data_IF_019013066369
#
_entry.id   IF_019013066369
#
_cell.length_a   1.000
_cell.length_b   1.000
_cell.length_c   1.000
_cell.angle_alpha   90.00
_cell.angle_beta   90.00
_cell.angle_gamma   90.00
#
_symmetry.space_group_name_H-M   'P 1'
#
loop_
_entity.id
_entity.type
_entity.pdbx_description
1 polymer ?
#
# COMPACT_ATOMS: atom_id res chain seq x y z
N UNK A 1 -0.96 -18.26 11.13
CA UNK A 1 -2.38 -17.81 10.30
C UNK A 1 -3.27 -19.33 10.78
N UNK A 2 -4.19 -19.15 11.21
CA UNK A 2 -5.63 -20.23 10.77
C UNK A 2 -5.83 -21.27 9.80
N UNK A 3 -5.47 -20.43 8.43
CA UNK A 3 -5.37 -21.23 7.43
C UNK A 3 -4.81 -20.76 5.97
N UNK A 4 -4.45 -21.81 5.70
CA UNK A 4 -3.51 -21.96 4.81
C UNK A 4 -3.59 -21.19 3.59
N UNK A 5 -2.01 -20.24 3.73
CA UNK A 5 -2.49 -19.11 2.60
C UNK A 5 -3.67 -18.15 2.52
N UNK A 6 -4.44 -17.78 3.70
CA UNK A 6 -5.51 -16.88 3.87
C UNK A 6 -4.76 -15.45 4.24
N UNK A 7 -4.18 -14.54 3.50
CA UNK A 7 -3.60 -13.28 3.66
C UNK A 7 -4.35 -12.32 4.79
N UNK A 8 -5.30 -12.53 5.47
CA UNK A 8 -6.32 -11.52 6.12
C UNK A 8 -6.19 -12.53 7.74
N UNK A 9 -5.81 -13.90 7.47
CA UNK A 9 -5.80 -14.42 9.17
C UNK A 9 -4.67 -13.48 10.04
N UNK A 10 -5.02 -13.48 11.20
CA UNK A 10 -4.00 -12.95 11.69
C UNK A 10 -2.45 -13.90 12.65
N UNK A 11 -1.75 -13.11 12.15
CA UNK A 11 -0.49 -13.87 12.94
C UNK A 11 -0.43 -13.73 14.50
N UNK A 12 -0.46 -14.61 14.98
CA UNK A 12 -0.11 -14.73 16.79
C UNK A 12 1.35 -15.47 17.12
N UNK A 13 2.00 -14.93 18.50
CA UNK A 13 3.34 -15.56 18.84
C UNK A 13 2.71 -16.87 19.47
N UNK A 14 3.13 -18.03 19.27
CA UNK A 14 3.03 -19.15 19.66
C UNK A 14 3.83 -19.75 20.33
N UNK A 15 4.29 -20.12 21.67
CA UNK A 15 4.85 -21.20 22.40
C UNK A 15 5.10 -22.43 22.59
N UNK A 16 5.79 -23.24 21.92
CA UNK A 16 5.79 -24.54 22.12
C UNK A 16 6.80 -24.78 23.18
N UNK A 17 5.93 -25.35 24.54
CA UNK A 17 6.54 -26.67 25.27
C UNK A 17 6.60 -27.75 25.42
N UNK A 18 7.14 -28.32 26.64
CA UNK A 18 6.76 -29.76 26.85
C UNK A 18 5.17 -30.20 27.35
N UNK A 19 4.65 -28.88 27.71
CA UNK A 19 3.45 -29.08 28.06
C UNK A 19 2.32 -28.68 27.51
N UNK A 20 3.20 -28.08 25.93
CA UNK A 20 1.80 -27.95 24.86
C UNK A 20 2.12 -26.57 24.37
N UNK A 21 1.44 -26.09 23.35
CA UNK A 21 1.03 -24.50 22.95
C UNK A 21 0.88 -23.43 23.56
N UNK A 22 1.10 -22.54 23.66
CA UNK A 22 0.43 -21.39 24.42
C UNK A 22 0.45 -20.32 23.18
N UNK A 23 -0.92 -19.62 22.83
CA UNK A 23 -1.09 -18.55 22.46
C UNK A 23 -0.57 -17.59 23.16
N UNK A 24 0.17 -16.29 22.76
CA UNK A 24 0.59 -15.34 23.54
C UNK A 24 -0.17 -13.83 23.39
N UNK A 25 -0.56 -13.61 22.10
CA UNK A 25 -1.42 -12.67 21.43
C UNK A 25 -2.65 -13.20 21.19
N UNK A 26 -3.06 -14.03 21.29
CA UNK A 26 -4.99 -14.48 21.13
C UNK A 26 -5.57 -13.34 21.06
N UNK A 27 -5.56 -12.55 22.46
CA UNK A 27 -6.53 -11.37 22.66
C UNK A 27 -6.28 -10.23 22.25
N UNK A 28 -4.90 -10.24 21.38
CA UNK A 28 -4.66 -8.54 20.83
C UNK A 28 -5.32 -8.94 19.89
N UNK A 29 -6.08 -7.57 18.99
CA UNK A 29 -6.76 -7.56 18.01
C UNK A 29 -5.88 -6.93 16.93
N UNK A 30 -4.75 -7.20 16.31
CA UNK A 30 -3.77 -7.30 15.19
C UNK A 30 -3.20 -8.28 14.80
N UNK A 31 -1.95 -7.84 14.11
CA UNK A 31 -1.54 -9.29 13.41
C UNK A 31 0.18 -8.75 13.73
N UNK A 32 1.15 -9.83 14.59
CA UNK A 32 2.68 -10.08 14.50
C UNK A 32 2.84 -9.93 13.27
N UNK A 33 4.24 -8.66 12.88
CA UNK A 33 5.16 -9.55 11.85
C UNK A 33 6.36 -9.54 12.19
N UNK A 34 7.52 -9.47 13.13
CA UNK A 34 8.32 -10.08 13.51
C UNK A 34 8.82 -9.56 15.23
N UNK A 35 9.27 -11.31 15.83
CA UNK A 35 9.56 -11.14 17.48
C UNK A 35 11.03 -11.38 17.63
N UNK A 36 10.88 -11.31 18.98
CA UNK A 36 12.49 -11.27 19.73
C UNK A 36 12.06 -11.90 20.97
N UNK A 37 12.98 -12.84 21.97
CA UNK A 37 13.08 -13.13 23.07
C UNK A 37 13.70 -12.10 23.82
N UNK A 38 12.92 -11.69 25.05
CA UNK A 38 14.23 -10.63 26.09
C UNK A 38 15.07 -11.70 26.27
N UNK A 39 16.13 -10.89 26.48
CA UNK A 39 17.70 -11.36 27.12
C UNK A 39 17.60 -12.51 28.61
N UNK A 40 16.57 -12.05 29.21
CA UNK A 40 16.06 -13.39 30.14
C UNK A 40 15.32 -14.31 29.97
N UNK A 41 14.67 -14.48 28.93
CA UNK A 41 13.68 -15.07 28.16
C UNK A 41 12.40 -14.77 28.99
N UNK A 42 12.07 -14.07 29.72
CA UNK A 42 10.58 -13.37 30.29
C UNK A 42 9.77 -12.78 29.64
N UNK A 43 9.90 -12.57 28.03
CA UNK A 43 9.11 -11.93 27.49
C UNK A 43 9.65 -12.02 26.33
N UNK A 44 8.65 -11.78 25.32
CA UNK A 44 9.04 -11.19 23.85
C UNK A 44 8.72 -10.16 23.48
N UNK A 45 9.47 -9.35 22.77
CA UNK A 45 9.40 -7.87 22.11
C UNK A 45 9.01 -8.60 20.62
N UNK A 46 7.65 -7.81 19.64
CA UNK A 46 7.35 -7.65 18.54
C UNK A 46 6.96 -6.28 18.14
N UNK A 47 7.11 -6.81 16.67
CA UNK A 47 6.57 -5.52 15.96
C UNK A 47 5.15 -5.43 15.70
N UNK A 48 4.23 -4.67 15.20
CA UNK A 48 2.74 -4.90 15.30
C UNK A 48 2.28 -3.27 14.32
N UNK A 49 1.09 -3.83 13.20
CA UNK A 49 0.26 -2.54 12.76
C UNK A 49 -0.32 -1.95 13.98
N UNK A 50 -0.81 -0.54 13.75
CA UNK A 50 -1.31 0.31 14.99
C UNK A 50 -2.01 1.54 14.00
N UNK A 51 -2.97 1.71 14.26
CA UNK A 51 -3.11 3.58 13.43
C UNK A 51 -2.36 4.00 12.49
N UNK A 52 -1.92 2.84 11.68
CA UNK A 52 -1.22 3.47 10.22
C UNK A 52 0.21 3.24 10.31
N UNK A 53 0.54 3.28 11.45
CA UNK A 53 1.88 2.99 11.78
C UNK A 53 2.59 1.34 12.22
N UNK A 54 3.90 0.92 12.25
CA UNK A 54 4.22 -0.01 12.82
C UNK A 54 5.19 0.02 13.97
N UNK A 55 5.00 -0.29 15.07
CA UNK A 55 5.26 0.04 16.71
C UNK A 55 5.70 -1.36 17.46
N UNK A 56 6.42 -1.00 18.08
CA UNK A 56 7.17 -2.04 19.19
C UNK A 56 6.16 -2.64 20.05
N UNK A 57 6.18 -3.93 20.70
CA UNK A 57 5.58 -4.11 21.77
C UNK A 57 6.09 -5.08 22.74
N UNK A 58 5.82 -5.31 23.77
CA UNK A 58 6.10 -6.21 24.79
C UNK A 58 5.28 -7.08 25.15
N UNK A 59 5.29 -8.78 25.04
CA UNK A 59 4.73 -9.99 25.56
C UNK A 59 5.08 -10.39 26.50
N UNK A 60 4.33 -10.70 27.75
CA UNK A 60 5.40 -11.32 28.92
C UNK A 60 4.77 -12.98 29.02
N UNK A 61 6.09 -13.56 28.58
CA UNK A 61 5.71 -15.51 28.91
C UNK A 61 5.96 -15.79 30.22
N UNK A 62 4.23 -16.40 31.00
CA UNK A 62 4.31 -16.30 31.62
C UNK A 62 4.97 -17.96 32.25
N UNK A 63 5.41 -18.73 31.54
CA UNK A 63 6.19 -19.96 31.71
C UNK A 63 5.15 -21.13 32.39
N UNK A 64 5.38 -21.66 33.24
CA UNK A 64 4.58 -22.88 33.80
C UNK A 64 3.40 -22.04 34.74
N UNK A 65 3.64 -20.56 35.53
CA UNK A 65 2.56 -19.57 36.16
C UNK A 65 1.07 -19.54 35.21
N UNK A 66 0.40 -19.15 36.62
CA UNK A 66 -0.96 -18.83 35.91
C UNK A 66 -1.30 -17.48 35.55
N UNK A 67 0.00 -16.54 35.44
CA UNK A 67 0.49 -15.33 35.30
C UNK A 67 -0.54 -14.50 34.35
N UNK A 68 -1.22 -13.40 34.17
CA UNK A 68 -2.04 -12.68 33.08
C UNK A 68 -1.26 -12.81 31.91
N UNK A 69 -1.59 -13.21 30.68
CA UNK A 69 -0.92 -12.58 29.34
C UNK A 69 -0.97 -11.24 28.71
N UNK A 70 -0.06 -10.26 29.03
CA UNK A 70 -0.44 -8.64 28.59
C UNK A 70 0.04 -8.53 27.05
N UNK A 71 -0.11 -7.71 26.55
CA UNK A 71 0.41 -7.46 25.67
C UNK A 71 0.52 -5.76 25.79
N UNK A 72 1.97 -5.21 25.55
CA UNK A 72 1.66 -3.55 26.12
C UNK A 72 2.70 -2.58 24.93
N UNK A 73 2.47 -1.73 24.18
CA UNK A 73 2.46 -1.27 23.65
C UNK A 73 4.05 -0.23 24.23
N UNK A 74 5.05 0.11 23.73
CA UNK A 74 6.59 0.33 24.22
C UNK A 74 6.85 1.56 23.27
N UNK A 75 6.77 1.65 22.20
CA UNK A 75 6.82 2.74 21.25
C UNK A 75 5.38 3.77 20.92
N UNK A 76 5.51 4.77 20.40
CA UNK A 76 4.58 5.72 20.02
C UNK A 76 4.64 6.87 18.95
N UNK A 77 4.01 6.85 18.29
CA UNK A 77 4.21 8.07 17.19
C UNK A 77 4.06 7.67 15.71
N UNK A 78 4.20 9.00 15.01
CA UNK A 78 3.80 8.51 13.27
C UNK A 78 5.67 8.25 12.89
N UNK A 79 5.99 7.33 13.08
CA UNK A 79 7.05 6.29 12.15
C UNK A 79 6.68 4.71 12.39
N UNK A 80 7.46 4.12 12.05
CA UNK A 80 7.43 2.78 11.90
C UNK A 80 9.16 2.47 12.23
N UNK A 81 8.75 1.12 13.01
CA UNK A 81 9.60 0.15 13.56
C UNK A 81 9.60 -1.18 12.48
N UNK A 82 10.59 -1.25 11.51
CA UNK A 82 10.81 -1.78 9.84
C UNK A 82 12.32 -3.00 10.93
N UNK A 83 12.63 -3.20 11.72
CA UNK A 83 13.30 -4.33 12.22
C UNK A 83 13.84 -3.95 13.79
N UNK A 84 13.71 -5.10 14.31
CA UNK A 84 14.63 -5.25 15.73
C UNK A 84 16.19 -5.84 15.52
N UNK A 85 17.46 -5.22 16.06
CA UNK A 85 18.40 -5.37 15.95
C UNK A 85 19.01 -6.58 16.78
N UNK A 86 18.61 -6.27 18.20
CA UNK A 86 18.94 -6.97 18.96
C UNK A 86 19.21 -5.91 20.16
N UNK A 87 18.40 -6.69 21.13
CA UNK A 87 18.52 -6.36 22.72
C UNK A 87 20.15 -5.78 23.56
N UNK A 88 20.15 -4.50 24.13
CA UNK A 88 21.22 -4.78 25.23
C UNK A 88 21.10 -3.73 26.00
N UNK A 89 21.17 -4.68 27.45
CA UNK A 89 20.51 -4.34 28.48
C UNK A 89 18.89 -3.81 28.55
N UNK A 90 18.76 -2.84 29.61
CA UNK A 90 17.28 -1.96 29.24
C UNK A 90 16.79 -1.43 27.64
N UNK A 91 17.93 -1.24 26.54
CA UNK A 91 17.19 -1.26 25.00
C UNK A 91 17.36 -2.05 24.54
N UNK A 92 15.99 -1.86 23.09
CA UNK A 92 16.28 -2.00 21.76
C UNK A 92 17.08 -1.50 20.98
N UNK A 93 17.85 -2.28 20.24
CA UNK A 93 18.36 -1.69 18.93
C UNK A 93 17.53 -2.01 17.71
N UNK A 94 16.61 -0.88 17.45
CA UNK A 94 16.08 -1.03 16.16
C UNK A 94 16.36 -0.37 14.57
N UNK A 95 15.88 -0.48 13.76
CA UNK A 95 15.35 0.55 12.67
C UNK A 95 14.18 1.19 12.42
N UNK A 96 14.05 2.20 12.18
CA UNK A 96 12.93 3.25 12.33
C UNK A 96 13.11 4.04 10.71
N UNK A 97 12.28 4.30 10.53
CA UNK A 97 11.40 5.09 9.42
C UNK A 97 10.57 5.98 9.19
N UNK A 98 10.33 6.90 8.28
CA UNK A 98 8.79 7.77 8.57
C UNK A 98 8.53 7.77 6.99
N UNK A 99 7.43 8.67 6.41
CA UNK A 99 7.80 8.83 5.24
C UNK A 99 8.85 9.99 4.67
N UNK A 100 9.01 11.16 5.62
CA UNK A 100 9.88 12.09 5.25
C UNK A 100 11.33 11.57 5.11
N UNK A 101 11.91 10.19 6.06
CA UNK A 101 13.00 9.56 6.26
C UNK A 101 13.26 8.29 6.27
N UNK A 102 14.19 7.99 5.44
CA UNK A 102 14.86 6.57 5.17
C UNK A 102 15.40 5.89 6.22
N UNK A 103 14.98 4.83 6.61
CA UNK A 103 15.82 3.58 7.76
C UNK A 103 16.73 4.53 7.99
N UNK A 104 17.05 4.33 9.58
CA UNK A 104 17.98 5.24 10.42
C UNK A 104 17.82 3.84 11.72
N UNK A 105 19.19 3.58 12.49
CA UNK A 105 19.39 2.89 13.74
C UNK A 105 19.01 3.81 14.54
N UNK A 106 18.38 2.71 15.14
CA UNK A 106 17.81 3.78 16.88
C UNK A 106 17.84 3.05 17.62
N UNK A 107 18.10 3.51 19.66
CA UNK A 107 18.14 3.06 20.31
C UNK A 107 16.90 2.96 20.92
N UNK A 108 15.83 2.29 22.18
CA UNK A 108 14.92 2.29 22.50
C UNK A 108 14.70 1.63 24.38
N UNK A 109 14.47 2.81 25.09
CA UNK A 109 14.44 2.24 26.02
C UNK A 109 13.19 1.71 26.38
N UNK A 110 13.84 0.14 26.94
CA UNK A 110 12.68 -0.83 27.15
C UNK A 110 11.45 -0.42 28.29
N UNK A 111 11.84 0.01 28.93
CA UNK A 111 10.51 0.34 30.23
C UNK A 111 9.79 1.87 29.78
N UNK A 112 10.58 2.69 28.97
CA UNK A 112 9.04 3.92 28.46
C UNK A 112 9.02 4.54 27.15
N UNK A 113 9.55 3.64 26.70
CA UNK A 113 10.16 3.79 24.99
C UNK A 113 10.70 4.82 24.50
N UNK A 114 11.62 5.79 25.36
CA UNK A 114 12.40 6.83 24.68
C UNK A 114 13.04 6.82 23.89
N UNK A 115 13.10 7.55 22.96
CA UNK A 115 14.15 6.84 21.38
C UNK A 115 15.72 7.68 21.31
N UNK A 116 16.35 7.20 20.98
CA UNK A 116 17.81 7.99 20.78
C UNK A 116 18.12 7.66 19.26
N UNK A 117 18.58 8.44 18.17
CA UNK A 117 19.01 7.98 16.85
C UNK A 117 20.47 7.70 17.12
N UNK A 118 20.70 6.84 16.53
CA UNK A 118 22.28 6.24 17.04
C UNK A 118 23.16 6.69 15.26
N UNK A 119 22.54 7.16 13.93
CA UNK A 119 22.94 6.96 12.64
C UNK A 119 22.54 8.03 12.20
N UNK A 120 23.72 8.97 11.05
CA UNK A 120 23.00 10.48 10.79
C UNK A 120 23.06 10.46 9.26
N UNK A 121 23.36 8.94 8.67
CA UNK A 121 23.97 8.60 7.11
C UNK A 121 23.16 10.04 6.44
N UNK A 122 21.91 10.78 6.27
CA UNK A 122 21.21 11.41 5.46
C UNK A 122 21.40 12.63 5.67
N UNK A 123 21.44 13.45 6.94
CA UNK A 123 21.33 14.42 7.66
C UNK A 123 22.09 15.21 6.69
N UNK A 124 22.96 14.98 5.96
CA UNK A 124 23.75 16.31 5.57
C UNK A 124 22.89 16.47 4.27
N UNK A 125 21.90 15.61 3.76
CA UNK A 125 20.98 15.45 2.10
C UNK A 125 19.66 16.11 3.10
N UNK A 126 19.10 16.13 4.05
CA UNK A 126 17.83 16.19 5.02
C UNK A 126 18.02 17.81 5.14
N UNK A 127 19.35 18.11 5.51
CA UNK A 127 19.28 19.80 6.35
C UNK A 127 18.87 20.63 4.61
N UNK A 128 19.00 20.02 3.52
CA UNK A 128 19.10 20.92 2.09
C UNK A 128 17.59 20.79 1.34
N UNK A 129 16.59 20.03 2.01
CA UNK A 129 15.33 19.47 1.37
C UNK A 129 14.48 20.29 2.50
N UNK A 130 13.18 20.79 1.76
CA UNK A 130 12.19 20.92 2.22
C UNK A 130 11.13 19.78 2.02
N UNK A 131 10.92 19.16 3.41
CA UNK A 131 10.16 18.39 3.90
C UNK A 131 8.15 18.77 3.72
N UNK A 132 7.49 17.35 3.21
CA UNK A 132 6.03 17.45 2.97
C UNK A 132 5.63 17.41 4.28
N UNK A 133 4.66 18.49 4.86
CA UNK A 133 3.51 17.94 5.48
C UNK A 133 3.22 16.91 5.34
N UNK A 134 3.07 16.19 6.54
CA UNK A 134 2.10 14.99 6.62
C UNK A 134 1.27 14.86 7.50
N UNK A 135 -0.01 14.43 7.50
CA UNK A 135 -1.55 15.02 8.44
C UNK A 135 -2.01 13.18 8.63
N UNK A 136 -2.60 12.68 9.51
CA UNK A 136 -3.38 12.16 9.57
C UNK A 136 -5.05 13.01 10.28
N UNK A 137 -5.85 12.03 9.04
CA UNK A 137 -6.72 12.65 9.06
C UNK A 137 -7.90 11.25 9.09
N UNK A 138 -9.16 11.55 9.83
CA UNK A 138 -10.08 10.45 10.00
C UNK A 138 -11.40 10.72 8.75
N UNK A 139 -11.85 9.81 8.72
CA UNK A 139 -13.15 10.18 7.61
C UNK A 139 -14.13 9.05 7.76
N UNK A 140 -15.26 9.37 7.92
CA UNK A 140 -16.50 8.52 8.04
C UNK A 140 -16.54 7.98 6.83
N UNK A 141 -16.51 6.62 7.06
CA UNK A 141 -17.09 5.63 5.67
C UNK A 141 -18.57 5.77 5.43
N UNK A 142 -18.96 5.25 4.04
CA UNK A 142 -20.30 4.95 4.08
C UNK A 142 -20.81 4.24 4.57
N UNK A 143 -20.77 3.07 5.66
CA UNK A 143 -21.02 2.07 6.44
C UNK A 143 -20.91 2.68 7.98
N UNK A 144 -20.79 4.04 8.33
CA UNK A 144 -20.28 4.93 9.62
C UNK A 144 -19.11 4.59 10.09
N UNK A 145 -18.09 3.96 9.86
CA UNK A 145 -16.74 3.93 10.36
C UNK A 145 -15.92 5.15 10.09
N UNK A 146 -14.78 4.91 11.36
CA UNK A 146 -13.49 6.20 11.17
C UNK A 146 -12.61 5.43 10.81
N UNK A 147 -11.79 5.87 9.12
CA UNK A 147 -11.01 5.37 8.50
C UNK A 147 -9.89 6.33 8.45
N UNK A 148 -8.55 5.95 8.80
CA UNK A 148 -7.49 6.74 9.07
C UNK A 148 -7.31 7.13 7.74
N UNK A 149 -7.07 8.44 7.23
CA UNK A 149 -6.08 8.95 5.67
C UNK A 149 -5.08 9.72 6.15
N UNK A 150 -4.03 9.22 5.75
CA UNK A 150 -2.76 9.78 5.34
C UNK A 150 -2.71 10.66 4.43
N UNK A 151 -2.68 12.80 4.38
CA UNK A 151 -2.47 13.24 3.74
C UNK A 151 -0.87 14.29 3.18
N UNK A 152 -0.27 13.89 2.37
CA UNK A 152 0.87 14.33 1.82
C UNK A 152 0.76 15.64 1.12
N UNK A 153 1.13 16.83 2.10
CA UNK A 153 1.10 18.33 1.55
C UNK A 153 2.56 18.64 0.83
N UNK A 154 2.30 19.38 -0.36
CA UNK A 154 3.35 19.51 -1.36
C UNK A 154 4.39 20.28 -0.37
N UNK A 155 5.69 20.52 -0.19
CA UNK A 155 6.55 21.67 0.38
C UNK A 155 6.01 22.79 0.29
N UNK A 156 6.03 23.40 1.28
CA UNK A 156 5.66 24.74 1.12
C UNK A 156 4.07 25.29 1.14
N UNK A 157 3.54 24.23 1.19
CA UNK A 157 1.61 24.28 1.10
C UNK A 157 1.54 25.78 1.73
N UNK A 158 0.39 26.05 1.03
CA UNK A 158 -0.21 27.27 0.92
C UNK A 158 -1.68 27.44 0.50
N UNK A 159 -2.54 27.22 2.15
CA UNK A 159 -3.43 27.07 1.79
C UNK A 159 -4.49 28.11 0.89
N UNK A 160 -4.16 28.73 0.28
CA UNK A 160 -4.91 29.91 -0.59
C UNK A 160 -4.49 29.43 -1.78
N UNK A 161 -3.42 28.86 -2.35
CA UNK A 161 -3.66 28.20 -3.58
C UNK A 161 -4.46 26.57 -4.05
N UNK A 162 -4.83 26.57 -5.17
CA UNK A 162 -5.33 24.83 -5.36
C UNK A 162 -4.24 24.34 -5.84
N UNK A 163 -4.53 22.90 -5.57
CA UNK A 163 -3.56 21.38 -5.67
C UNK A 163 -4.05 20.39 -6.46
N UNK A 164 -3.21 20.08 -7.51
CA UNK A 164 -4.05 18.78 -7.88
C UNK A 164 -3.86 18.08 -7.03
N UNK A 165 -4.66 17.03 -7.13
CA UNK A 165 -4.73 15.97 -5.49
C UNK A 165 -4.90 14.57 -6.55
N UNK A 166 -3.86 13.61 -5.97
CA UNK A 166 -3.76 12.22 -6.13
C UNK A 166 -4.69 11.42 -5.03
N UNK A 167 -5.15 10.33 -5.31
CA UNK A 167 -5.76 9.31 -4.78
C UNK A 167 -4.66 8.42 -4.54
N UNK A 168 -4.26 7.41 -3.52
CA UNK A 168 -2.95 6.49 -3.83
C UNK A 168 -4.00 5.38 -3.15
N UNK A 169 -3.32 4.20 -3.96
CA UNK A 169 -4.58 2.71 -4.01
C UNK A 169 -3.57 2.01 -3.67
N UNK A 170 -3.52 1.86 -2.08
CA UNK A 170 -2.15 0.69 -1.29
C UNK A 170 -2.57 -0.50 -2.14
N UNK A 171 -1.80 -1.40 -2.34
CA UNK A 171 -1.60 -2.49 -3.02
C UNK A 171 -1.92 -3.55 -1.74
N UNK A 172 -1.59 -4.56 -1.58
CA UNK A 172 -2.08 -5.95 -0.99
C UNK A 172 -3.04 -6.99 -1.36
N UNK A 173 -4.22 -7.00 -0.86
CA UNK A 173 -4.65 -5.61 -0.18
C UNK A 173 -4.58 -5.91 1.46
N UNK A 174 -3.85 -6.63 1.79
CA UNK A 174 -3.48 -7.05 3.44
C UNK A 174 -2.47 -6.46 3.92
N UNK A 175 -2.13 -5.33 3.23
CA UNK A 175 -0.90 -4.62 3.56
C UNK A 175 -1.02 -3.40 4.61
N UNK A 176 -0.80 -2.85 4.93
CA UNK A 176 -0.64 -1.60 6.37
C UNK A 176 0.18 -0.44 5.27
N UNK A 177 -0.93 0.28 5.22
CA UNK A 177 -0.52 1.88 4.87
C UNK A 177 0.14 2.77 6.01
N UNK A 178 1.66 2.63 6.34
CA UNK A 178 1.76 2.98 7.30
C UNK A 178 2.73 4.08 6.76
N UNK A 179 3.67 4.71 7.88
CA UNK A 179 4.93 5.49 7.55
C UNK A 179 6.37 5.03 7.23
N UNK A 180 5.82 3.97 5.77
CA UNK A 180 6.84 3.30 4.84
C UNK A 180 7.28 4.42 4.44
N UNK A 181 9.29 4.43 4.23
CA UNK A 181 9.75 4.80 3.40
C UNK A 181 10.28 4.39 2.13
N UNK A 182 9.60 4.85 0.78
CA UNK A 182 9.33 3.86 -0.22
C UNK A 182 10.24 4.79 -1.47
N UNK A 183 11.58 4.00 -2.03
CA UNK A 183 12.16 4.59 -2.97
C UNK A 183 10.88 4.19 -4.69
N UNK A 184 10.04 3.11 -4.48
CA UNK A 184 9.27 3.09 -5.79
C UNK A 184 7.96 4.23 -5.54
N UNK A 185 7.44 3.95 -4.59
CA UNK A 185 6.26 5.14 -4.41
C UNK A 185 5.97 6.11 -2.78
N UNK A 186 7.57 6.78 -3.62
CA UNK A 186 7.66 8.04 -2.74
C UNK A 186 6.59 9.16 -2.98
N UNK A 187 6.03 9.34 -1.84
CA UNK A 187 5.11 10.38 -1.60
C UNK A 187 5.67 12.11 -1.47
N UNK A 188 7.20 12.12 -1.03
CA UNK A 188 7.38 13.07 -0.76
C UNK A 188 8.00 13.60 -2.48
N UNK A 189 8.36 12.73 -3.36
CA UNK A 189 8.56 13.30 -4.88
C UNK A 189 7.19 13.53 -5.83
N UNK A 190 6.44 12.62 -5.23
CA UNK A 190 5.10 13.53 -5.31
C UNK A 190 4.61 14.43 -4.97
N UNK A 191 4.92 14.63 -3.97
CA UNK A 191 4.32 15.90 -3.26
C UNK A 191 5.16 17.29 -3.47
N UNK A 192 6.37 17.10 -4.30
CA UNK A 192 7.81 17.40 -3.98
C UNK A 192 6.82 18.04 -5.47
N UNK A 193 6.36 17.32 -6.43
CA UNK A 193 6.30 17.72 -8.28
C UNK A 193 4.58 18.55 -7.63
N UNK A 194 3.73 19.64 -6.48
CA UNK A 194 2.95 20.22 -6.86
C UNK A 194 1.89 19.26 -5.89
N UNK A 195 1.69 18.16 -5.95
CA UNK A 195 0.43 17.01 -5.50
C UNK A 195 -0.09 17.04 -3.70
N UNK A 196 -1.17 16.93 -4.02
CA UNK A 196 -1.43 16.77 -2.55
C UNK A 196 -2.18 15.41 -2.84
N UNK A 197 -1.45 14.05 -1.79
CA UNK A 197 -1.61 12.93 -1.96
C UNK A 197 -2.72 12.47 -0.70
N UNK A 198 -3.48 11.71 -0.88
CA UNK A 198 -4.63 10.70 -0.13
C UNK A 198 -4.71 9.57 -0.38
N UNK A 199 -4.20 9.09 1.20
CA UNK A 199 -3.79 7.80 1.44
C UNK A 199 -4.41 7.29 2.32
N UNK A 200 -5.95 6.41 1.66
CA UNK A 200 -6.99 5.73 3.03
C UNK A 200 -5.95 4.95 2.77
N UNK A 201 -5.90 4.30 4.53
CA UNK A 201 -6.13 2.95 4.97
C UNK A 201 -7.56 2.57 5.15
N UNK A 202 -8.07 1.93 3.93
CA UNK A 202 -9.36 0.93 3.61
C UNK A 202 -9.33 -0.40 4.14
N UNK A 203 -10.59 -1.00 4.24
CA UNK A 203 -10.42 -2.31 4.89
C UNK A 203 -9.85 -3.13 3.84
N UNK A 204 -9.20 -4.64 4.70
CA UNK A 204 -7.72 -5.33 4.36
C UNK A 204 -6.74 -4.86 4.60
N UNK A 205 -6.72 -3.59 5.35
CA UNK A 205 -5.66 -3.52 5.69
C UNK A 205 -5.05 -3.40 6.83
N UNK A 206 -3.99 -4.57 7.69
CA UNK A 206 -3.56 -4.57 9.24
C UNK A 206 -3.61 -2.87 10.03
N UNK A 207 -3.79 -3.34 11.45
CA UNK A 207 -3.97 -1.83 12.23
C UNK A 207 -4.84 -1.34 12.97
N UNK A 208 -6.27 -2.03 12.04
CA UNK A 208 -7.43 -1.25 12.12
C UNK A 208 -8.33 -2.43 12.99
N UNK A 209 -7.62 -3.31 13.70
CA UNK A 209 -8.50 -4.32 14.14
C UNK A 209 -8.51 -6.13 13.08
N UNK A 210 -8.51 -7.03 13.61
CA UNK A 210 -8.81 -7.97 12.88
C UNK A 210 -10.01 -7.87 12.03
N UNK A 211 -10.94 -7.85 12.42
CA UNK A 211 -12.38 -7.64 11.66
C UNK A 211 -12.57 -6.36 10.12
N UNK A 212 -11.36 -5.10 10.56
CA UNK A 212 -11.24 -4.28 9.08
C UNK A 212 -10.20 -5.12 8.32
N UNK A 213 -9.59 -6.05 8.45
CA UNK A 213 -8.39 -6.42 7.68
C UNK A 213 -9.34 -7.81 6.88
N UNK A 214 -10.11 -8.71 7.50
CA UNK A 214 -10.98 -9.86 7.01
C UNK A 214 -11.88 -9.09 5.82
N UNK A 215 -12.65 -7.98 6.28
CA UNK A 215 -13.62 -7.15 5.52
C UNK A 215 -13.70 -7.27 3.73
N UNK A 216 -12.25 -7.44 3.74
CA UNK A 216 -11.65 -7.14 1.95
C UNK A 216 -11.75 -8.62 1.04
N UNK A 217 -11.98 -9.51 1.96
CA UNK A 217 -12.13 -11.04 1.42
C UNK A 217 -13.34 -11.07 0.60
N UNK A 218 -13.37 -11.43 -0.64
CA UNK A 218 -14.61 -12.13 -1.38
C UNK A 218 -15.02 -10.23 -1.50
N UNK A 219 -14.88 -9.38 -1.13
CA UNK A 219 -15.66 -7.87 -1.60
C UNK A 219 -14.96 -7.20 -2.30
N UNK A 220 -13.81 -7.66 -2.83
CA UNK A 220 -12.49 -6.17 -3.58
C UNK A 220 -12.81 -5.05 -4.15
N UNK A 221 -14.36 -5.34 -5.15
CA UNK A 221 -14.97 -4.13 -5.47
C UNK A 221 -16.02 -3.54 -4.67
N UNK A 222 -15.66 -3.69 -3.57
CA UNK A 222 -17.20 -3.80 -2.59
C UNK A 222 -17.32 -2.29 -1.65
N UNK A 223 -16.99 -2.73 -0.67
CA UNK A 223 -16.69 -1.14 0.30
C UNK A 223 -15.05 -0.62 0.40
N UNK A 224 -13.96 -1.50 0.50
CA UNK A 224 -12.88 -1.23 -0.20
C UNK A 224 -12.48 -0.08 -1.35
N UNK A 225 -13.49 0.02 -2.18
CA UNK A 225 -13.82 0.63 -3.24
C UNK A 225 -14.32 2.36 -2.67
N UNK A 226 -15.29 1.80 -2.00
CA UNK A 226 -16.05 3.36 -1.22
C UNK A 226 -15.47 3.30 -0.46
N UNK A 227 -14.17 3.18 0.24
CA UNK A 227 -13.31 3.37 1.08
C UNK A 227 -12.08 4.19 0.34
N UNK A 228 -11.70 4.20 -0.81
CA UNK A 228 -11.49 5.25 -1.94
C UNK A 228 -12.07 6.40 -2.10
N UNK A 229 -13.36 5.88 -2.71
CA UNK A 229 -13.90 6.87 -2.81
C UNK A 229 -14.40 8.43 -1.58
N UNK A 230 -14.66 7.68 -0.99
CA UNK A 230 -15.17 8.76 0.28
C UNK A 230 -14.14 9.51 0.43
N UNK A 231 -13.13 9.24 1.18
CA UNK A 231 -11.81 10.49 1.07
C UNK A 231 -11.64 11.38 -0.06
N UNK A 232 -11.35 10.95 -1.40
CA UNK A 232 -11.21 11.87 -2.63
C UNK A 232 -12.02 12.88 -2.92
N UNK A 233 -13.40 12.29 -2.01
CA UNK A 233 -15.11 13.25 -2.22
C UNK A 233 -15.04 13.99 -1.51
N UNK A 234 -14.38 13.67 0.10
CA UNK A 234 -14.37 15.21 1.31
C UNK A 234 -13.01 15.87 0.65
N UNK A 235 -12.12 15.22 0.54
CA UNK A 235 -11.02 16.10 0.19
C UNK A 235 -11.47 17.14 -0.91
N UNK A 236 -12.06 16.97 -1.95
CA UNK A 236 -12.76 17.88 -2.84
C UNK A 236 -13.10 18.87 -2.57
N UNK A 237 -13.93 18.92 -1.42
CA UNK A 237 -14.62 19.89 -0.53
C UNK A 237 -13.66 21.08 -0.06
N UNK A 238 -12.39 20.83 0.11
CA UNK A 238 -11.31 21.77 0.68
C UNK A 238 -11.14 22.73 -0.38
N UNK A 239 -11.24 24.05 0.26
CA UNK A 239 -10.53 25.15 -1.13
C UNK A 239 -9.32 25.39 -1.85
N UNK A 240 -8.59 24.53 -1.01
CA UNK A 240 -7.01 24.40 -1.73
C UNK A 240 -7.36 23.22 -2.53
N UNK A 241 -8.32 22.27 -3.02
CA UNK A 241 -8.31 21.05 -3.61
C UNK A 241 -9.01 21.65 -5.28
N UNK A 242 -7.57 21.51 -6.24
CA UNK A 242 -8.85 21.83 -7.68
C UNK A 242 -9.26 20.23 -7.88
N UNK A 243 -10.72 20.51 -7.97
CA UNK A 243 -11.56 19.43 -8.54
C UNK A 243 -11.61 18.98 -9.85
N UNK A 244 -11.05 20.23 -10.99
CA UNK A 244 -10.41 19.23 -12.27
C UNK A 244 -9.26 18.76 -12.53
N UNK A 245 -8.50 18.49 -11.27
CA UNK A 245 -7.29 17.92 -11.48
C UNK A 245 -6.89 16.83 -10.09
N UNK A 246 -8.10 15.94 -10.23
CA UNK A 246 -8.57 14.69 -9.17
C UNK A 246 -6.99 13.74 -10.31
N UNK A 247 -6.54 13.01 -9.73
CA UNK A 247 -5.94 11.71 -10.36
C UNK A 247 -5.88 10.57 -9.59
N UNK A 248 -5.62 9.37 -10.16
CA UNK A 248 -5.91 8.01 -8.82
C UNK A 248 -4.72 7.21 -9.39
N UNK A 249 -3.57 6.82 -8.63
CA UNK A 249 -2.17 6.15 -8.60
C UNK A 249 -2.80 4.73 -7.77
N UNK A 250 -2.36 3.55 -8.16
CA UNK A 250 -1.72 2.48 -7.26
C UNK A 250 -0.96 0.94 -7.93
N UNK A 251 -0.72 0.17 -6.99
CA UNK A 251 0.38 -1.34 -7.68
C UNK A 251 -0.36 -2.17 -7.06
N UNK A 252 -0.64 -3.30 -7.64
CA UNK A 252 -1.02 -4.39 -7.21
C UNK A 252 -2.16 -4.79 -7.02
N UNK A 253 -3.10 -5.02 -6.12
CA UNK A 253 -4.46 -4.71 -5.31
C UNK A 253 -5.19 -3.37 -5.57
N UNK A 254 -3.51 -1.99 -5.44
CA UNK A 254 -3.84 -0.55 -6.23
C UNK A 254 -4.15 -0.54 -7.14
N UNK A 255 -3.53 -1.17 -7.67
CA UNK A 255 -3.26 -1.12 -9.48
C UNK A 255 -5.07 -2.04 -10.01
N UNK A 256 -5.04 -2.70 -9.64
CA UNK A 256 -6.86 -3.37 -9.97
C UNK A 256 -7.62 -2.42 -9.65
N UNK A 257 -7.76 -1.79 -8.12
CA UNK A 257 -8.05 -0.48 -7.64
C UNK A 257 -8.57 0.62 -8.85
N UNK A 258 -7.27 1.09 -9.79
CA UNK A 258 -7.08 1.91 -10.47
C UNK A 258 -7.99 1.12 -11.93
N UNK A 259 -7.60 0.22 -12.03
CA UNK A 259 -8.40 -0.15 -13.24
C UNK A 259 -10.10 -0.44 -13.16
N UNK A 260 -10.25 -1.00 -11.92
CA UNK A 260 -11.74 -0.56 -11.40
C UNK A 260 -12.34 0.68 -11.28
N UNK A 261 -11.81 1.37 -10.76
CA UNK A 261 -12.15 2.87 -10.59
C UNK A 261 -12.28 3.67 -11.78
N UNK A 262 -11.08 3.25 -13.31
CA UNK A 262 -11.80 3.83 -14.23
C UNK A 262 -12.90 3.39 -14.82
N UNK A 263 -13.45 2.12 -14.68
CA UNK A 263 -14.94 1.79 -14.69
C UNK A 263 -16.23 2.74 -14.33
N UNK A 264 -16.09 3.36 -13.04
CA UNK A 264 -17.02 3.48 -12.03
C UNK A 264 -16.51 5.25 -11.82
N UNK A 265 -15.87 5.77 -12.09
CA UNK A 265 -15.50 7.18 -11.47
C UNK A 265 -16.33 8.08 -11.64
N UNK A 266 -17.64 8.06 -12.35
CA UNK A 266 -18.38 9.35 -12.30
C UNK A 266 -17.75 10.72 -13.04
N UNK A 267 -16.56 10.51 -13.96
CA UNK A 267 -15.92 12.01 -14.61
C UNK A 267 -14.81 12.31 -13.33
N UNK A 268 -14.79 11.82 -12.37
CA UNK A 268 -14.34 12.43 -11.25
C UNK A 268 -12.89 12.79 -11.10
N UNK A 269 -12.14 11.40 -11.85
CA UNK A 269 -10.30 11.51 -12.78
C UNK A 269 -10.23 12.28 -13.41
N UNK A 270 -8.99 12.59 -13.86
CA UNK A 270 -8.54 12.86 -15.14
C UNK A 270 -7.33 12.16 -15.64
N UNK A 271 -7.01 11.39 -14.57
CA UNK A 271 -5.99 10.53 -14.95
C UNK A 271 -5.32 9.62 -14.39
N UNK A 272 -5.34 8.06 -14.23
CA UNK A 272 -4.89 6.91 -14.11
C UNK A 272 -3.35 6.33 -14.41
N UNK A 273 -2.70 5.84 -13.00
CA UNK A 273 -1.82 5.29 -13.20
C UNK A 273 -2.08 3.77 -12.53
N UNK A 274 -2.11 2.61 -13.31
CA UNK A 274 -1.78 1.27 -12.59
C UNK A 274 -0.83 0.62 -13.01
N UNK A 275 -0.25 0.10 -11.99
CA UNK A 275 0.92 -0.79 -12.11
C UNK A 275 0.77 -1.76 -11.67
N UNK A 276 1.47 -3.08 -12.30
CA UNK A 276 1.22 -4.16 -12.13
C UNK A 276 -0.44 -4.98 -11.77
N UNK A 277 -1.42 -3.91 -12.08
CA UNK A 277 -2.59 -4.43 -11.79
C UNK A 277 -3.40 -5.56 -11.87
N UNK A 278 -4.10 -6.39 -11.17
CA UNK A 278 -5.27 -7.19 -12.03
C UNK A 278 -6.28 -6.49 -12.64
N UNK A 279 -6.31 -6.88 -13.80
CA UNK A 279 -7.53 -6.49 -15.25
C UNK A 279 -8.69 -7.29 -15.41
N UNK A 280 -8.76 -8.65 -15.23
CA UNK A 280 -9.18 -9.87 -15.58
C UNK A 280 -9.23 -10.63 -14.93
N UNK A 281 -10.14 -11.43 -13.86
CA UNK A 281 -9.87 -12.53 -12.49
C UNK A 281 -9.87 -13.91 -13.47
N UNK A 282 -10.71 -13.72 -14.52
CA UNK A 282 -10.47 -15.21 -15.21
C UNK A 282 -9.21 -15.78 -16.17
N UNK A 283 -8.52 -14.88 -16.07
CA UNK A 283 -7.17 -15.09 -16.96
C UNK A 283 -6.16 -14.92 -15.62
N UNK A 284 -6.16 -14.08 -14.84
CA UNK A 284 -5.62 -13.88 -13.63
C UNK A 284 -5.55 -15.27 -12.82
N UNK A 285 -6.91 -16.06 -12.72
CA UNK A 285 -6.78 -17.60 -12.09
C UNK A 285 -6.34 -18.55 -12.57
N UNK A 286 -6.19 -18.62 -14.06
CA UNK A 286 -5.10 -19.70 -14.74
C UNK A 286 -4.20 -18.99 -15.18
N UNK A 287 -3.21 -17.81 -14.49
CA UNK A 287 -1.55 -17.78 -14.94
C UNK A 287 -1.44 -17.13 -13.47
N UNK A 288 -1.80 -17.03 -12.28
CA UNK A 288 -1.03 -16.55 -11.07
C UNK A 288 -0.19 -17.61 -10.34
N UNK A 289 1.40 -17.03 -10.11
CA UNK A 289 1.93 -17.87 -8.77
C UNK A 289 0.81 -17.92 -7.58
N UNK A 290 0.10 -17.39 -7.10
CA UNK A 290 -0.56 -16.84 -6.23
C UNK A 290 -1.91 -17.54 -6.04
N UNK A 291 -1.97 -18.85 -6.32
CA UNK A 291 -3.33 -19.48 -6.56
C UNK A 291 -4.25 -19.11 -5.45
N UNK A 292 -3.62 -19.32 -4.47
CA UNK A 292 -4.09 -19.15 -2.62
C UNK A 292 -5.25 -17.16 -2.48
N UNK A 293 -4.30 -16.97 -3.10
CA UNK A 293 -4.87 -15.60 -3.05
C UNK A 293 -6.39 -15.36 -3.89
N UNK A 294 -6.19 -15.85 -5.07
CA UNK A 294 -7.84 -16.04 -6.09
C UNK A 294 -8.83 -17.52 -4.83
N UNK A 295 -8.28 -17.93 -4.28
CA UNK A 295 -9.36 -19.09 -3.99
C UNK A 295 -9.61 -18.44 -2.87
N UNK A 296 -9.04 -17.86 -1.82
CA UNK A 296 -9.56 -16.95 -0.91
C UNK A 296 -10.39 -15.43 -0.92
N UNK A 297 -9.59 -14.53 -1.27
CA UNK A 297 -10.00 -13.39 -1.60
C UNK A 297 -10.59 -13.19 -3.01
N UNK A 298 -10.41 -14.10 -4.07
CA UNK A 298 -11.73 -13.54 -5.41
C UNK A 298 -12.92 -14.47 -4.62
N UNK A 299 -12.64 -15.72 -3.77
CA UNK A 299 -13.39 -16.68 -3.86
C UNK A 299 -13.45 -18.03 -3.83
N UNK A 300 -12.74 -18.44 -5.07
CA UNK A 300 -12.48 -19.61 -5.74
C UNK A 300 -12.63 -19.31 -7.28
N UNK A 301 -12.72 -20.82 -8.51
CA UNK A 301 -12.37 -20.72 -9.22
C UNK A 301 -13.58 -20.13 -10.34
N UNK A 302 -13.38 -19.25 -11.25
CA UNK A 302 -14.55 -18.86 -11.93
C UNK A 302 -15.65 -19.87 -12.80
N UNK A 303 -15.61 -21.25 -12.71
CA UNK A 303 -16.19 -22.29 -13.17
C UNK A 303 -17.22 -23.01 -11.97
N UNK A 304 -17.04 -22.97 -10.99
CA UNK A 304 -17.77 -22.94 -10.07
C UNK A 304 -18.66 -21.91 -9.66
N UNK A 305 -19.97 -22.57 -10.65
CA UNK A 305 -21.07 -21.71 -10.82
C UNK A 305 -22.04 -21.62 -9.44
N UNK A 306 -21.81 -22.67 -8.74
CA UNK A 306 -22.43 -22.58 -6.86
C UNK A 306 -22.16 -21.56 -6.04
N UNK A 307 -20.39 -21.41 -6.52
CA UNK A 307 -20.20 -20.45 -5.68
C UNK A 307 -20.71 -19.04 -5.52
N UNK A 308 -21.25 -18.86 -5.06
CA UNK A 308 -21.99 -17.55 -4.90
C UNK A 308 -21.48 -16.18 -4.79
N UNK A 309 -19.94 -16.34 -3.97
CA UNK A 309 -19.17 -15.74 -3.65
C UNK A 309 -17.96 -15.23 -4.55
N UNK A 310 -17.71 -16.22 -5.98
CA UNK A 310 -16.39 -16.47 -6.18
C UNK A 310 -17.21 -15.67 -7.90
N UNK A 311 -18.77 -16.03 -7.81
CA UNK A 311 -19.48 -15.46 -8.90
C UNK A 311 -19.65 -13.76 -9.31
N UNK A 312 -20.46 -13.27 -7.28
CA UNK A 312 -19.69 -12.30 -7.21
C UNK A 312 -18.72 -11.26 -7.93
N UNK A 313 -17.65 -11.83 -7.31
CA UNK A 313 -16.58 -11.80 -7.91
C UNK A 313 -15.91 -11.02 -9.42
N UNK A 314 -16.35 -12.27 -10.32
CA UNK A 314 -15.95 -12.20 -11.35
C UNK A 314 -17.38 -11.56 -12.11
N UNK A 315 -18.19 -11.14 -12.13
CA UNK A 315 -19.58 -10.54 -12.41
C UNK A 315 -19.61 -8.90 -12.23
N UNK A 316 -19.01 -8.74 -10.54
CA UNK A 316 -19.55 -7.29 -10.55
C UNK A 316 -18.21 -6.68 -10.11
N UNK A 317 -17.02 -7.29 -9.79
CA UNK A 317 -15.77 -6.44 -9.48
C UNK A 317 -14.94 -6.84 -10.15
N UNK A 318 -14.77 -7.19 -11.15
CA UNK A 318 -14.00 -7.94 -12.27
C UNK A 318 -13.60 -6.59 -13.24
N UNK A 319 -12.57 -5.86 -13.61
CA UNK A 319 -12.44 -4.38 -13.79
C UNK A 319 -12.83 -4.35 -15.37
N UNK A 320 -12.41 -6.08 -16.62
CA UNK A 320 -12.84 -6.26 -17.59
C UNK A 320 -14.17 -6.11 -17.75
N UNK A 321 -15.21 -6.23 -17.12
CA UNK A 321 -16.19 -5.61 -17.58
C UNK A 321 -16.66 -4.37 -17.41
N UNK A 322 -16.16 -3.57 -17.01
CA UNK A 322 -16.34 -2.10 -17.17
C UNK A 322 -15.65 -1.44 -18.23
N UNK A 323 -15.09 -1.87 -18.40
CA UNK A 323 -14.14 -1.22 -19.90
C UNK A 323 -15.20 -0.27 -20.83
N UNK A 324 -16.39 -0.67 -20.96
CA UNK A 324 -17.61 -0.32 -21.72
C UNK A 324 -17.34 1.50 -21.01
N UNK A 325 -17.42 1.66 -20.29
CA UNK A 325 -17.34 3.08 -19.32
C UNK A 325 -15.97 3.79 -19.21
N UNK A 326 -14.59 3.22 -19.42
CA UNK A 326 -13.43 4.10 -19.84
C UNK A 326 -13.44 5.22 -20.60
N UNK A 327 -13.14 6.41 -20.19
CA UNK A 327 -13.34 7.27 -21.08
C UNK A 327 -11.87 8.49 -20.40
N UNK A 328 -11.14 8.21 -19.85
CA UNK A 328 -9.90 8.67 -18.94
C UNK A 328 -8.40 8.19 -19.14
N UNK A 329 -7.57 9.22 -19.51
CA UNK A 329 -6.42 8.82 -19.74
C UNK A 329 -5.50 7.54 -19.02
N UNK A 330 -4.76 6.63 -19.23
CA UNK A 330 -4.38 5.61 -18.40
C UNK A 330 -3.01 5.92 -18.82
N UNK A 331 -1.93 5.61 -17.66
CA UNK A 331 -0.80 4.93 -18.17
C UNK A 331 -0.59 3.56 -17.73
N UNK A 332 0.21 2.53 -18.02
CA UNK A 332 -0.07 1.19 -17.52
C UNK A 332 1.29 0.78 -17.21
N UNK A 333 1.71 0.40 -16.47
CA UNK A 333 3.24 -0.06 -16.29
C UNK A 333 2.94 -1.85 -15.33
N UNK A 334 4.13 -1.96 -16.35
CA UNK A 334 4.22 -4.01 -16.15
C UNK A 334 5.94 -4.80 -15.95
N UNK A 335 5.79 -4.98 -14.98
CA UNK A 335 7.25 -5.96 -14.97
C UNK A 335 6.79 -7.22 -15.37
N UNK A 336 8.10 -7.24 -16.91
CA UNK A 336 8.04 -8.66 -17.64
C UNK A 336 8.25 -10.10 -16.75
N UNK A 337 8.46 -9.97 -15.62
CA UNK A 337 9.14 -11.16 -14.54
C UNK A 337 8.63 -11.14 -13.68
N UNK A 338 7.12 -10.47 -13.58
CA UNK A 338 5.85 -10.41 -12.74
C UNK A 338 4.90 -11.56 -12.92
N UNK A 339 5.05 -12.70 -12.29
CA UNK A 339 4.50 -13.98 -12.06
C UNK A 339 3.17 -14.02 -11.07
N UNK A 340 3.09 -12.70 -9.99
CA UNK A 340 2.30 -12.58 -9.12
C UNK A 340 0.97 -12.21 -9.89
N UNK A 341 0.84 -11.03 -10.85
CA UNK A 341 0.27 -10.36 -11.83
C UNK A 341 0.76 -10.88 -13.17
N UNK A 342 0.24 -11.71 -14.02
CA UNK A 342 1.07 -12.06 -14.60
C UNK A 342 1.36 -10.83 -15.98
N UNK A 343 1.73 -10.58 -16.80
CA UNK A 343 2.49 -9.42 -17.67
C UNK A 343 0.88 -9.33 -18.88
N UNK A 344 -0.12 -10.39 -18.89
CA UNK A 344 -1.26 -10.76 -19.54
C UNK A 344 -2.13 -9.56 -19.29
N UNK A 345 -2.28 -9.38 -17.89
CA UNK A 345 -3.36 -8.54 -17.11
C UNK A 345 -3.16 -6.98 -17.82
N UNK A 346 -2.08 -6.36 -17.55
CA UNK A 346 -1.48 -4.73 -18.50
C UNK A 346 -1.88 -5.24 -20.15
N UNK A 347 -1.44 -6.26 -20.89
CA UNK A 347 -1.49 -6.49 -21.97
C UNK A 347 -2.92 -6.19 -22.08
N UNK A 348 -3.75 -6.80 -21.51
CA UNK A 348 -5.52 -6.82 -21.80
C UNK A 348 -5.87 -5.53 -21.95
N UNK A 349 -5.66 -4.75 -20.70
CA UNK A 349 -6.10 -3.20 -20.08
C UNK A 349 -5.37 -2.99 -21.24
N UNK A 350 -4.16 -2.20 -21.63
CA UNK A 350 -3.85 -1.75 -22.49
C UNK A 350 -4.35 -2.04 -24.29
N UNK A 351 -4.33 -3.04 -24.61
CA UNK A 351 -5.01 -3.54 -25.55
C UNK A 351 -6.78 -2.92 -25.76
N UNK A 352 -7.06 -3.16 -24.54
CA UNK A 352 -8.79 -2.99 -24.24
C UNK A 352 -9.37 -0.76 -24.30
N UNK A 353 -7.51 -0.56 -23.81
CA UNK A 353 -7.83 1.13 -24.03
C UNK A 353 -7.70 1.65 -25.10
N UNK A 354 -6.36 1.09 -26.15
CA UNK A 354 -6.33 1.66 -27.22
C UNK A 354 -7.89 1.39 -28.43
N UNK A 355 -8.75 -0.17 -28.32
CA UNK A 355 -9.21 -0.41 -28.97
C UNK A 355 -10.87 1.22 -28.72
N UNK A 356 -10.94 1.16 -27.36
CA UNK A 356 -11.91 2.42 -27.34
C UNK A 356 -11.12 3.73 -27.46
N UNK A 357 -9.99 3.66 -28.06
CA UNK A 357 -9.53 5.23 -28.57
C UNK A 357 -9.09 5.95 -27.27
N UNK A 358 -9.08 5.08 -26.23
CA UNK A 358 -8.60 6.12 -24.96
C UNK A 358 -6.84 6.10 -24.96
N UNK A 359 -7.09 7.60 -24.81
CA UNK A 359 -5.14 7.99 -24.85
C UNK A 359 -4.26 7.22 -23.65
N UNK A 360 -3.63 5.93 -23.90
CA UNK A 360 -3.10 5.46 -22.64
C UNK A 360 -1.75 4.92 -23.53
N UNK A 361 -0.90 4.81 -22.39
CA UNK A 361 0.39 4.46 -22.84
C UNK A 361 1.12 2.80 -21.75
N UNK A 362 1.51 2.01 -22.73
CA UNK A 362 2.25 1.10 -21.41
C UNK A 362 3.94 1.35 -21.22
N UNK A 363 4.41 1.46 -20.43
CA UNK A 363 5.78 1.22 -19.78
C UNK A 363 6.01 -0.19 -19.23
N UNK A 364 6.68 -0.73 -20.01
CA UNK A 364 6.84 -2.58 -20.06
C UNK A 364 8.32 -2.25 -19.53
N UNK A 365 8.35 -3.19 -18.72
CA UNK A 365 9.92 -3.75 -18.04
C UNK A 365 9.98 -4.60 -17.91
N UNK A 366 10.65 -5.30 -18.99
CA UNK A 366 11.38 -7.18 -19.13
C UNK A 366 12.07 -7.45 -18.14
N UNK A 367 12.73 -6.91 -17.63
CA UNK A 367 13.59 -7.64 -16.54
C UNK A 367 13.19 -7.09 -15.03
N UNK A 368 11.90 -6.36 -14.59
CA UNK A 368 11.68 -6.49 -13.66
C UNK A 368 10.59 -7.35 -13.43
N UNK A 369 10.60 -7.88 -11.98
CA UNK A 369 9.31 -8.59 -11.59
C UNK A 369 7.94 -7.74 -10.74
N UNK A 370 7.07 -7.92 -9.76
CA UNK A 370 5.97 -7.36 -9.08
C UNK A 370 6.53 -5.97 -8.48
N UNK A 371 7.58 -5.36 -8.42
CA UNK A 371 8.68 -4.74 -7.71
C UNK A 371 9.69 -4.09 -8.84
N UNK A 372 9.64 -2.77 -8.79
CA UNK A 372 10.73 -1.76 -9.56
C UNK A 372 11.99 -1.99 -9.00
N UNK A 373 12.71 -3.16 -8.89
CA UNK A 373 13.97 -3.28 -8.28
C UNK A 373 15.57 -2.97 -8.77
N UNK A 374 15.58 -2.73 -9.86
CA UNK A 374 16.66 -2.12 -10.80
C UNK A 374 16.78 -0.70 -10.53
N UNK A 375 17.99 0.02 -9.92
CA UNK A 375 17.76 1.46 -10.18
C UNK A 375 17.81 2.33 -10.93
N UNK A 376 18.02 1.84 -12.61
CA UNK A 376 17.62 2.83 -13.67
C UNK A 376 16.34 2.35 -13.90
N UNK A 377 15.92 1.42 -13.57
CA UNK A 377 14.16 1.20 -14.16
C UNK A 377 13.21 2.15 -13.02
N UNK A 378 13.77 2.33 -11.77
CA UNK A 378 13.29 3.39 -10.90
C UNK A 378 13.14 4.53 -11.23
N UNK A 379 14.25 4.86 -11.84
CA UNK A 379 14.46 6.43 -12.31
C UNK A 379 13.73 6.58 -13.41
N UNK A 380 13.64 5.66 -14.82
CA UNK A 380 12.25 5.72 -15.66
C UNK A 380 10.99 5.47 -15.16
N UNK A 381 10.77 4.96 -14.05
CA UNK A 381 9.32 4.93 -13.84
C UNK A 381 9.14 6.37 -12.87
N UNK A 382 9.86 6.51 -12.12
CA UNK A 382 9.34 7.93 -11.51
C UNK A 382 9.20 8.76 -12.67
N UNK A 383 10.21 9.25 -13.84
CA UNK A 383 10.26 10.15 -14.67
C UNK A 383 8.52 9.95 -15.56
N UNK A 384 8.20 8.60 -15.48
CA UNK A 384 6.81 8.63 -16.71
C UNK A 384 5.48 9.10 -15.74
N UNK A 385 5.82 8.43 -14.46
CA UNK A 385 4.90 9.20 -13.32
C UNK A 385 4.13 10.17 -12.92
N UNK A 386 5.41 10.86 -12.78
CA UNK A 386 5.24 12.37 -12.58
C UNK A 386 5.26 13.31 -14.32
N UNK A 387 5.73 12.55 -15.39
CA UNK A 387 5.20 13.06 -16.52
C UNK A 387 4.03 12.91 -16.90
N UNK A 388 3.27 11.87 -16.13
CA UNK A 388 1.86 11.74 -17.02
C UNK A 388 0.80 12.31 -15.93
N UNK A 389 1.08 13.13 -14.36
CA UNK A 389 0.10 13.24 -13.40
C UNK A 389 0.76 15.14 -13.45
N UNK A 390 1.24 15.71 -14.77
CA UNK A 390 1.56 17.13 -15.04
C UNK A 390 0.38 17.80 -15.35
N UNK A 391 0.82 19.18 -14.60
CA UNK A 391 -1.04 20.15 -14.80
C UNK A 391 -1.08 20.85 -16.20
N UNK A 392 -0.45 20.63 -17.06
CA UNK A 392 -0.75 20.80 -18.53
C UNK A 392 -1.37 19.15 -18.92
N UNK A 393 -2.29 19.22 -19.36
CA UNK A 393 -3.16 17.60 -20.35
C UNK A 393 -1.75 17.09 -20.09
N UNK A 394 -2.26 16.06 -20.15
CA UNK A 394 -1.02 14.66 -19.66
C UNK A 394 -0.90 14.62 -21.22
N UNK A 395 0.66 15.18 -21.55
CA UNK A 395 1.59 15.31 -22.65
C UNK A 395 2.13 13.93 -22.85
N UNK A 396 0.95 12.45 -23.07
CA UNK A 396 1.82 11.35 -23.24
C UNK A 396 2.64 11.58 -24.27
N UNK A 397 2.54 12.63 -25.11
CA UNK A 397 3.51 13.25 -26.74
C UNK A 397 4.71 13.56 -26.18
N UNK A 398 5.04 13.69 -24.53
CA UNK A 398 6.48 14.07 -24.13
C UNK A 398 7.43 12.70 -24.29
N UNK A 399 7.67 12.91 -25.53
CA UNK A 399 8.58 11.75 -25.98
C UNK A 399 9.95 12.42 -25.00
N UNK A 400 10.77 11.75 -23.96
CA UNK A 400 12.34 12.24 -23.50
C UNK A 400 12.88 12.31 -25.24
N UNK A 401 12.73 13.82 -25.81
CA UNK A 401 13.34 14.58 -26.99
C UNK A 401 14.74 14.59 -26.18
N UNK A 402 15.78 13.94 -25.37
CA UNK A 402 16.69 13.81 -24.70
C UNK A 402 17.03 12.42 -24.99
N UNK A 403 18.25 12.00 -25.79
CA UNK A 403 18.50 10.66 -26.10
C UNK A 403 19.03 10.33 -24.19
N UNK A 404 17.56 9.15 -23.88
CA UNK A 404 17.99 8.55 -22.70
C UNK A 404 18.95 6.97 -23.37
N UNK A 405 19.73 7.50 -23.76
CA UNK A 405 21.04 6.61 -24.19
C UNK A 405 21.36 5.32 -23.06
N UNK A 406 20.59 5.25 -22.07
CA UNK A 406 20.77 4.80 -20.71
C UNK A 406 20.40 3.68 -20.26
N UNK A 407 18.77 3.54 -21.02
CA UNK A 407 18.15 2.20 -20.78
C UNK A 407 17.94 1.61 -22.15
N UNK A 408 18.63 0.24 -22.16
CA UNK A 408 18.82 -0.86 -23.25
C UNK A 408 17.31 -1.13 -23.55
N UNK A 409 16.23 -1.15 -22.32
CA UNK A 409 15.43 -2.46 -22.66
C UNK A 409 14.06 -2.23 -22.02
N UNK A 410 13.99 -0.79 -21.47
CA UNK A 410 12.51 -0.54 -21.43
C UNK A 410 11.77 0.13 -22.81
N UNK A 411 10.82 -0.68 -22.85
CA UNK A 411 10.06 -0.44 -24.12
C UNK A 411 8.54 -0.19 -24.13
N UNK A 412 8.50 1.18 -24.34
CA UNK A 412 7.55 2.05 -24.56
C UNK A 412 6.13 1.99 -25.57
N UNK A 413 5.37 1.43 -25.44
CA UNK A 413 3.89 1.17 -26.49
C UNK A 413 2.96 2.71 -26.41
#
# INVERSE_FOLDING_TARGET
MKRDGYESDKNDIVVMSPDGFMNLTVNWDETVFSYRWSLDGKKLYFTGAIDGTLQLFEVNYPGSTKAAIQVKQITKGDFDITGMIGQSGDKMILTRTDMNHATELYSVMLSNGQMSQLTHVNDAIYSKISFSKIEKRFVTTTDNKQMLVWVIYPPGFDPAKKYPTLLYCQGGPQSALSQYYSYRWNFQLMAANGYIIVAPNRRGMPGHGVAWNEQISKDHGGQAIQDYLTPIGEFSKETFVDKTRLGCVGASYGGYSVFYLAGIHNKRFKTFIAHDGIFNFKSMYGTTEELFFSNWDIGGPYWDKSNVAAQKSYTQFDPSNFVANWDTPILIIQGGKDYRVPDGQSFEAFQAAQLRGIKSKLLYLPDENHWVLHGQNALVWLGFQQGSTGAETINISGGVSGQCSLVPEATII
#
